data_IF_702912925355
#
_entry.id   IF_702912925355
#
_cell.length_a   1.000
_cell.length_b   1.000
_cell.length_c   1.000
_cell.angle_alpha   90.00
_cell.angle_beta   90.00
_cell.angle_gamma   90.00
#
_symmetry.space_group_name_H-M   'P 1'
#
loop_
_entity.id
_entity.type
_entity.pdbx_description
1 polymer ?
#
# COMPACT_ATOMS: atom_id res chain seq x y z
N UNK A 1 -12.23 -2.58 8.32
CA UNK A 1 -13.60 -1.61 8.73
C UNK A 1 -14.98 -2.77 8.00
N UNK A 2 -15.75 -2.89 8.83
CA UNK A 2 -17.04 -3.43 8.44
C UNK A 2 -16.94 -5.09 8.51
N UNK A 3 -15.89 -5.54 9.64
CA UNK A 3 -16.01 -7.10 9.08
C UNK A 3 -16.97 -7.93 9.38
N UNK A 4 -17.97 -7.29 10.10
CA UNK A 4 -19.01 -8.36 9.69
C UNK A 4 -19.62 -9.23 8.21
N UNK A 5 -19.07 -8.50 7.13
CA UNK A 5 -19.80 -8.86 6.12
C UNK A 5 -18.38 -9.99 5.00
N UNK A 6 -17.66 -10.30 6.26
CA UNK A 6 -16.69 -11.78 5.98
C UNK A 6 -17.13 -13.03 6.47
N UNK A 7 -18.54 -13.01 6.74
CA UNK A 7 -19.18 -14.50 6.89
C UNK A 7 -20.16 -14.92 5.63
N UNK A 8 -19.86 -14.17 4.52
CA UNK A 8 -19.94 -14.22 3.13
C UNK A 8 -18.86 -14.64 2.08
N UNK A 9 -17.63 -14.43 2.61
CA UNK A 9 -16.67 -14.86 2.26
C UNK A 9 -16.15 -16.09 1.95
N UNK A 10 -16.12 -16.79 0.95
CA UNK A 10 -16.03 -18.76 1.13
C UNK A 10 -14.28 -18.82 1.54
N UNK A 11 -13.76 -18.43 1.49
CA UNK A 11 -12.49 -18.29 2.84
C UNK A 11 -12.79 -18.55 4.17
N UNK A 12 -14.32 -17.49 4.65
CA UNK A 12 -13.90 -17.51 6.05
C UNK A 12 -14.29 -19.32 7.05
N UNK A 13 -15.19 -20.27 5.97
CA UNK A 13 -15.08 -21.04 5.68
C UNK A 13 -13.79 -22.04 6.07
N UNK A 14 -12.37 -21.63 5.40
CA UNK A 14 -11.77 -23.04 4.63
C UNK A 14 -10.89 -22.95 5.94
N UNK A 15 -10.51 -23.78 6.37
CA UNK A 15 -9.64 -24.60 7.87
C UNK A 15 -8.37 -24.41 7.88
N UNK A 16 -7.66 -23.84 6.10
CA UNK A 16 -6.36 -23.63 6.18
C UNK A 16 -6.62 -22.03 6.15
N UNK A 17 -7.54 -21.29 6.05
CA UNK A 17 -7.61 -19.72 6.53
C UNK A 17 -7.99 -19.06 8.03
N UNK A 18 -8.22 -20.12 8.87
CA UNK A 18 -9.02 -19.74 9.90
C UNK A 18 -8.00 -20.17 11.25
N UNK A 19 -6.95 -19.73 11.12
CA UNK A 19 -6.25 -19.85 12.23
C UNK A 19 -5.44 -17.87 11.82
N UNK A 20 -4.62 -17.30 13.23
CA UNK A 20 -4.23 -15.84 12.96
C UNK A 20 -3.45 -15.93 12.01
N UNK A 21 -2.64 -16.93 11.56
CA UNK A 21 -1.48 -16.78 10.86
C UNK A 21 -1.94 -17.51 9.34
N UNK A 22 -3.04 -17.83 9.05
CA UNK A 22 -3.66 -18.68 7.83
C UNK A 22 -2.75 -19.83 7.23
N UNK A 23 -2.42 -19.47 6.01
CA UNK A 23 -1.67 -19.96 5.00
C UNK A 23 0.02 -19.47 5.23
N UNK A 24 0.53 -18.16 6.14
CA UNK A 24 1.80 -17.77 6.54
C UNK A 24 2.58 -18.41 7.60
N UNK A 25 3.83 -17.84 7.34
CA UNK A 25 4.89 -18.14 8.28
C UNK A 25 4.67 -16.74 9.31
N UNK A 26 5.06 -16.91 10.89
CA UNK A 26 5.48 -15.99 11.73
C UNK A 26 6.46 -14.84 11.23
N UNK A 27 6.57 -13.98 10.83
CA UNK A 27 7.59 -12.77 10.91
C UNK A 27 7.87 -13.14 9.08
N UNK A 28 7.08 -13.75 8.19
CA UNK A 28 7.54 -13.84 6.53
C UNK A 28 7.84 -12.69 5.97
N UNK A 29 7.48 -11.68 6.61
CA UNK A 29 7.40 -10.59 5.32
C UNK A 29 6.03 -10.21 4.77
N UNK A 30 5.82 -8.48 4.82
CA UNK A 30 4.52 -8.68 3.95
C UNK A 30 4.36 -8.61 2.49
N UNK A 31 6.06 -8.21 1.79
CA UNK A 31 6.27 -9.32 0.21
C UNK A 31 6.22 -10.57 -0.17
N UNK A 32 5.58 -11.24 1.26
CA UNK A 32 5.05 -12.85 0.62
C UNK A 32 3.69 -12.81 1.28
N UNK A 33 3.59 -11.75 1.46
CA UNK A 33 1.93 -11.93 2.20
C UNK A 33 0.82 -11.60 0.86
N UNK A 34 0.23 -12.24 0.39
CA UNK A 34 -1.05 -12.01 -0.55
C UNK A 34 -2.24 -11.64 0.15
N UNK A 35 -1.68 -10.39 -0.29
CA UNK A 35 -2.86 -8.86 0.09
C UNK A 35 -4.01 -8.84 -1.04
N UNK A 36 -5.23 -7.76 -0.48
CA UNK A 36 -5.89 -7.80 -1.37
C UNK A 36 -5.78 -7.02 -2.51
N UNK A 37 -6.26 -7.60 -3.55
CA UNK A 37 -6.19 -6.84 -4.74
C UNK A 37 -6.68 -5.81 -5.27
N UNK A 38 -5.95 -4.66 -5.41
CA UNK A 38 -6.26 -3.45 -5.46
C UNK A 38 -5.67 -2.26 -6.25
N UNK A 39 -5.61 -0.89 -6.21
CA UNK A 39 -4.68 0.04 -6.99
C UNK A 39 -3.37 -0.26 -5.87
N UNK A 40 -3.47 -0.50 -4.87
CA UNK A 40 -1.67 -0.47 -4.16
C UNK A 40 -0.74 -1.27 -4.78
N UNK A 41 -1.30 -3.04 -4.77
CA UNK A 41 -0.36 -3.86 -5.08
C UNK A 41 -0.20 -3.67 -7.38
N UNK A 42 -1.41 -3.46 -7.62
CA UNK A 42 -1.14 -3.10 -9.08
C UNK A 42 -0.62 -2.18 -9.59
N UNK A 43 -0.27 -0.62 -8.84
CA UNK A 43 0.54 0.28 -9.37
C UNK A 43 2.14 -0.02 -8.48
N UNK A 44 2.30 -0.41 -7.70
CA UNK A 44 3.76 -1.23 -7.45
C UNK A 44 4.24 -1.84 -8.39
N UNK A 45 3.62 -2.55 -8.97
CA UNK A 45 3.98 -3.83 -9.83
C UNK A 45 4.04 -3.08 -11.62
N UNK A 46 3.25 -1.90 -11.63
CA UNK A 46 3.85 -0.96 -12.89
C UNK A 46 4.80 -0.20 -13.06
N UNK A 47 5.53 0.34 -11.76
CA UNK A 47 6.14 1.10 -11.21
C UNK A 47 7.58 0.04 -10.69
N UNK A 48 7.76 -1.16 -9.73
CA UNK A 48 8.74 -1.23 -8.96
C UNK A 48 10.28 -1.56 -9.62
N UNK A 49 10.19 -1.31 -11.04
CA UNK A 49 11.73 -1.18 -11.71
C UNK A 49 12.28 0.20 -11.49
N UNK A 50 11.60 1.38 -10.95
CA UNK A 50 11.41 2.71 -11.51
C UNK A 50 12.07 3.85 -10.54
N UNK A 51 10.96 3.04 -9.32
CA UNK A 51 11.51 4.05 -8.18
C UNK A 51 11.98 3.62 -6.90
N UNK A 52 12.31 4.09 -6.16
CA UNK A 52 13.50 3.98 -4.81
C UNK A 52 12.96 2.95 -4.36
N UNK A 53 13.14 2.16 -2.93
CA UNK A 53 12.24 1.46 -2.36
C UNK A 53 11.17 1.63 -1.22
N UNK A 54 11.64 2.86 -0.80
CA UNK A 54 10.70 3.92 0.25
C UNK A 54 9.32 4.29 -0.73
N UNK A 55 9.83 4.57 -1.45
CA UNK A 55 8.42 5.16 -2.55
C UNK A 55 7.38 3.98 -2.67
N UNK A 56 8.23 2.84 -3.49
CA UNK A 56 7.25 1.57 -3.74
C UNK A 56 6.71 1.27 -2.31
N UNK A 57 7.65 1.44 -1.13
CA UNK A 57 7.08 0.91 0.14
C UNK A 57 5.29 1.48 0.44
N UNK A 58 5.29 2.87 0.18
CA UNK A 58 3.91 3.71 0.94
C UNK A 58 3.32 3.58 -0.67
N UNK A 59 3.18 3.38 -1.80
CA UNK A 59 2.61 3.38 -3.15
C UNK A 59 2.14 1.51 -2.35
N UNK A 60 2.71 0.75 -2.29
CA UNK A 60 2.34 -0.97 -1.90
C UNK A 60 1.13 -0.94 -0.88
N UNK A 61 1.08 -0.02 0.04
CA UNK A 61 0.94 -0.03 1.50
C UNK A 61 0.43 0.63 2.11
N UNK A 62 -0.22 2.11 1.56
CA UNK A 62 -0.92 2.86 1.65
C UNK A 62 -2.34 2.96 2.25
N UNK A 63 -3.16 1.72 1.40
CA UNK A 63 -4.15 1.62 1.90
C UNK A 63 -4.45 0.69 2.63
N UNK A 64 -3.37 0.23 3.38
CA UNK A 64 -3.56 -1.26 4.57
C UNK A 64 -3.39 -0.48 6.09
N UNK A 65 -4.87 0.06 6.22
CA UNK A 65 -5.08 0.91 7.92
C UNK A 65 -4.72 0.29 8.09
N UNK A 66 -4.97 -1.40 8.73
CA UNK A 66 -5.14 -2.30 9.85
C UNK A 66 -3.36 -2.51 10.42
N UNK A 67 -2.98 -1.98 9.34
CA UNK A 67 -1.33 -2.32 10.19
C UNK A 67 -0.71 -0.65 10.16
N UNK A 68 -0.81 0.46 9.41
CA UNK A 68 -0.01 1.78 9.82
C UNK A 68 -0.91 2.51 10.22
N UNK A 69 -1.99 2.01 10.58
CA UNK A 69 -2.63 2.94 11.79
C UNK A 69 -3.24 2.23 13.35
N UNK A 70 -3.73 0.74 12.80
CA UNK A 70 -4.16 0.44 14.30
C UNK A 70 -3.70 -1.38 14.58
N UNK A 71 -2.05 -1.25 13.79
CA UNK A 71 -1.22 -1.98 15.26
C UNK A 71 -1.81 -3.32 14.26
N UNK A 72 -2.35 -3.91 13.78
CA UNK A 72 -2.45 -5.23 13.63
C UNK A 72 -2.03 -6.17 12.82
N UNK A 73 -1.78 -7.34 12.36
CA UNK A 73 -0.76 -8.66 11.79
C UNK A 73 0.60 -8.11 11.64
N UNK A 74 0.84 -7.47 12.80
CA UNK A 74 2.27 -7.52 13.21
C UNK A 74 3.03 -9.02 13.14
N UNK A 75 2.48 -9.86 13.74
CA UNK A 75 3.25 -10.98 13.59
C UNK A 75 3.38 -11.92 11.85
N UNK A 76 2.84 -11.12 11.00
CA UNK A 76 3.62 -11.48 9.54
C UNK A 76 4.50 -10.33 9.10
N UNK A 77 5.30 -9.12 10.11
CA UNK A 77 5.68 -8.38 9.20
C UNK A 77 7.11 -8.61 9.97
N UNK A 78 8.13 -8.65 8.86
CA UNK A 78 9.42 -8.55 9.32
C UNK A 78 10.24 -7.15 9.88
N UNK A 79 11.65 -7.28 10.36
CA UNK A 79 12.08 -5.87 10.82
C UNK A 79 12.06 -5.57 9.71
N UNK A 80 12.72 -5.31 8.28
CA UNK A 80 12.33 -4.38 7.38
C UNK A 80 11.18 -3.80 7.26
N UNK A 81 9.68 -4.42 7.32
CA UNK A 81 8.64 -3.57 7.11
C UNK A 81 8.51 -2.75 8.40
N UNK A 82 8.96 -3.45 9.64
CA UNK A 82 9.00 -2.52 10.59
C UNK A 82 9.70 -1.05 10.48
N UNK A 83 10.89 -1.21 9.75
CA UNK A 83 11.76 0.26 9.68
C UNK A 83 10.60 0.74 8.14
N UNK A 84 10.82 0.28 7.59
CA UNK A 84 9.47 0.78 6.01
C UNK A 84 8.09 1.62 6.90
N UNK A 85 7.82 0.93 7.52
CA UNK A 85 6.61 1.68 7.74
C UNK A 85 6.88 2.77 8.31
N UNK A 86 7.45 3.91 8.80
CA UNK A 86 7.75 5.03 9.30
C UNK A 86 7.51 5.79 7.47
N UNK A 87 7.79 5.42 6.46
CA UNK A 87 7.56 6.35 5.57
C UNK A 87 5.76 5.71 4.88
N UNK A 88 5.45 4.59 5.02
CA UNK A 88 3.98 4.84 4.85
C UNK A 88 3.27 5.50 6.12
N UNK A 89 3.28 5.75 7.25
CA UNK A 89 2.85 6.58 8.29
C UNK A 89 3.38 8.09 7.87
N UNK A 90 4.57 8.58 7.40
CA UNK A 90 4.59 9.88 6.70
C UNK A 90 3.83 10.28 5.93
N UNK A 91 3.41 9.51 4.45
CA UNK A 91 2.45 9.15 3.78
C UNK A 91 1.32 9.89 3.75
N UNK A 92 0.98 9.22 4.78
CA UNK A 92 -0.63 9.00 5.19
C UNK A 92 -0.91 9.94 5.53
N UNK A 93 -0.62 10.95 6.21
CA UNK A 93 -0.93 12.29 6.54
C UNK A 93 -1.17 12.99 5.50
N UNK A 94 -0.18 13.25 4.30
CA UNK A 94 -0.72 13.79 3.04
C UNK A 94 -1.86 13.32 2.18
N UNK A 95 -1.95 12.14 1.99
CA UNK A 95 -2.51 10.73 1.18
C UNK A 95 -4.58 11.27 2.31
N UNK A 96 -4.25 11.35 3.26
CA UNK A 96 -5.62 11.79 3.80
C UNK A 96 -6.09 12.96 4.57
N UNK A 97 -5.29 13.49 4.71
CA UNK A 97 -5.56 15.10 5.48
C UNK A 97 -5.28 16.36 4.35
N UNK A 98 -5.16 16.22 3.17
CA UNK A 98 -5.06 17.08 2.12
C UNK A 98 -6.41 17.16 0.84
N UNK A 99 -7.07 15.91 1.23
CA UNK A 99 -8.50 15.83 0.93
C UNK A 99 -8.94 17.02 0.95
N UNK A 100 -9.79 17.83 0.42
CA UNK A 100 -10.24 19.33 0.11
C UNK A 100 -11.53 19.54 -0.71
N UNK A 101 -12.73 19.96 -0.50
CA UNK A 101 -13.30 20.20 -1.60
C UNK A 101 -13.03 21.67 -2.63
N UNK A 102 -12.04 22.05 -2.45
CA UNK A 102 -11.50 22.93 -3.17
C UNK A 102 -10.28 22.55 -3.90
N UNK A 103 -10.63 22.86 -5.40
CA UNK A 103 -9.67 21.89 -6.52
C UNK A 103 -8.34 23.28 -6.44
N UNK A 104 -7.45 21.99 -6.82
CA UNK A 104 -6.27 22.87 -7.28
C UNK A 104 -6.12 24.00 -8.17
N UNK A 105 -5.06 24.31 -8.73
CA UNK A 105 -4.44 25.35 -10.15
C UNK A 105 -3.79 23.89 -10.67
N UNK A 106 -4.55 23.09 -11.38
CA UNK A 106 -4.19 22.41 -12.42
C UNK A 106 -2.97 22.67 -12.99
N UNK A 107 -3.24 23.74 -13.85
CA UNK A 107 -2.72 24.09 -15.25
C UNK A 107 -1.22 24.84 -14.42
N UNK A 108 -1.20 25.70 -13.35
CA UNK A 108 -0.52 26.28 -12.48
C UNK A 108 0.59 24.92 -12.07
N UNK A 109 0.23 24.13 -12.09
CA UNK A 109 0.90 22.80 -10.74
C UNK A 109 1.45 22.07 -12.08
N UNK A 110 0.90 22.29 -13.21
CA UNK A 110 1.20 20.74 -14.03
C UNK A 110 2.89 20.76 -14.54
N UNK A 111 3.82 22.21 -14.75
CA UNK A 111 4.90 22.36 -15.42
C UNK A 111 5.96 21.58 -13.88
N UNK A 112 5.56 21.61 -13.15
CA UNK A 112 6.31 20.97 -12.05
C UNK A 112 6.16 19.50 -12.01
N UNK A 113 5.51 19.13 -11.89
CA UNK A 113 4.66 17.35 -12.13
C UNK A 113 5.45 16.76 -13.07
N UNK A 114 5.43 17.56 -13.73
CA UNK A 114 5.71 16.83 -15.69
C UNK A 114 7.25 16.93 -15.88
N UNK A 115 7.84 17.78 -14.82
CA UNK A 115 9.18 17.46 -14.56
C UNK A 115 9.70 16.19 -13.74
N UNK A 116 9.00 16.36 -12.88
CA UNK A 116 9.41 14.92 -11.60
C UNK A 116 9.01 13.59 -12.61
N UNK A 117 7.82 13.76 -13.16
CA UNK A 117 7.25 12.58 -14.63
C UNK A 117 8.59 12.05 -14.79
N UNK A 118 9.11 13.38 -15.88
CA UNK A 118 10.33 13.21 -16.72
C UNK A 118 11.81 12.62 -15.92
N UNK A 119 11.84 13.14 -15.12
CA UNK A 119 12.86 12.72 -14.61
C UNK A 119 12.97 11.18 -13.58
N UNK A 120 12.04 10.64 -12.70
CA UNK A 120 11.70 9.61 -12.53
C UNK A 120 10.57 8.20 -13.49
N UNK A 121 9.85 9.01 -13.76
CA UNK A 121 8.89 7.78 -14.66
C UNK A 121 8.80 7.95 -16.12
N UNK A 122 10.45 8.70 -16.75
CA UNK A 122 9.94 8.82 -18.37
C UNK A 122 9.37 8.14 -19.61
N UNK A 123 8.74 8.61 -19.88
CA UNK A 123 8.18 7.83 -21.88
C UNK A 123 6.86 7.06 -21.09
N UNK A 124 6.51 6.32 -22.18
CA UNK A 124 5.38 5.83 -22.20
C UNK A 124 5.83 4.12 -20.91
N UNK A 125 4.35 4.17 -20.08
CA UNK A 125 4.70 2.94 -19.12
C UNK A 125 3.53 1.97 -19.42
N UNK A 126 3.64 0.92 -19.06
CA UNK A 126 2.78 -0.06 -19.72
C UNK A 126 2.23 -0.29 -18.46
N UNK A 127 0.27 0.30 -18.72
CA UNK A 127 -0.65 -0.30 -17.35
C UNK A 127 -0.72 -1.45 -17.49
#
# INVERSE_FOLDING_TARGET
IYHEYFSENPDSRRSEYATPLGIYEEGCGLDKVTMSWGHDEYLYQVVKDRLPEEALYMIRYHSCYPIHKEGAYQALMSDHDRAMFRWVDAFNVYDLYTKSSERVDVDGLRPFYEELIEEYLPGKLSW
#
